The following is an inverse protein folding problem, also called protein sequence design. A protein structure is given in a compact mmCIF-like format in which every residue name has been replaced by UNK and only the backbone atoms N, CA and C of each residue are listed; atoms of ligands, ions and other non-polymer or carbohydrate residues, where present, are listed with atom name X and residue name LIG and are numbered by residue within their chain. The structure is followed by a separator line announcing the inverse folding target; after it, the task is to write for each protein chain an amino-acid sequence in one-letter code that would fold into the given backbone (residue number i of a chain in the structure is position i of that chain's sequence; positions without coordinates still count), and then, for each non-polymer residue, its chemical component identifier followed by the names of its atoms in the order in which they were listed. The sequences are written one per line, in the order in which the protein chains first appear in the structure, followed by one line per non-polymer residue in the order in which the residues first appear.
data_IF_418469521211
#
_entry.id   IF_418469521211
#
_cell.length_a   1.000
_cell.length_b   1.000
_cell.length_c   1.000
_cell.angle_alpha   90.00
_cell.angle_beta   90.00
_cell.angle_gamma   90.00
#
_symmetry.space_group_name_H-M   'P 1'
#
loop_
_entity.id
_entity.type
_entity.pdbx_description
1 polymer ?
2 non-polymer ?
3 water ?
#
# COMPACT_ATOMS: atom_id res chain seq x y z
N UNK A 1 -3.60 -16.89 4.04
CA UNK A 1 -2.55 -16.97 3.00
C UNK A 1 -2.54 -15.73 2.12
N UNK A 2 -2.90 -15.87 0.84
CA UNK A 2 -2.96 -14.77 -0.16
C UNK A 2 -3.91 -15.16 -1.30
N UNK A 3 -4.37 -14.17 -2.07
CA UNK A 3 -5.10 -14.34 -3.36
C UNK A 3 -4.33 -13.60 -4.45
N UNK A 4 -4.46 -14.04 -5.71
CA UNK A 4 -3.84 -13.41 -6.90
C UNK A 4 -4.95 -12.94 -7.84
N UNK A 5 -4.89 -11.67 -8.26
CA UNK A 5 -5.91 -11.03 -9.14
C UNK A 5 -5.46 -11.15 -10.60
N UNK A 6 -6.31 -10.70 -11.53
CA UNK A 6 -6.08 -10.69 -13.01
C UNK A 6 -4.64 -10.26 -13.33
N UNK A 7 -4.10 -9.31 -12.56
CA UNK A 7 -2.89 -8.51 -12.91
C UNK A 7 -1.64 -9.04 -12.19
N UNK A 8 -1.75 -10.18 -11.49
CA UNK A 8 -0.62 -10.82 -10.79
C UNK A 8 -0.25 -10.10 -9.51
N UNK A 9 -1.18 -9.31 -8.96
CA UNK A 9 -1.05 -8.66 -7.62
C UNK A 9 -1.49 -9.67 -6.56
N UNK A 10 -0.59 -9.99 -5.62
CA UNK A 10 -0.92 -10.76 -4.40
C UNK A 10 -1.65 -9.81 -3.44
N UNK A 11 -2.80 -10.24 -2.90
CA UNK A 11 -3.68 -9.37 -2.07
C UNK A 11 -4.49 -10.21 -1.08
N UNK A 12 -5.01 -9.54 -0.05
CA UNK A 12 -5.90 -10.12 0.99
C UNK A 12 -6.50 -8.99 1.83
N UNK A 13 -7.50 -9.32 2.65
CA UNK A 13 -8.18 -8.38 3.58
C UNK A 13 -7.35 -8.26 4.86
N UNK A 14 -7.28 -7.04 5.41
CA UNK A 14 -6.52 -6.71 6.64
C UNK A 14 -6.85 -5.26 7.03
N UNK A 15 -7.65 -5.08 8.09
CA UNK A 15 -8.04 -3.76 8.64
C UNK A 15 -7.12 -3.40 9.81
N UNK A 16 -6.40 -2.28 9.70
CA UNK A 16 -5.51 -1.71 10.74
C UNK A 16 -5.13 -0.27 10.37
N UNK A 17 -4.27 0.37 11.16
CA UNK A 17 -3.85 1.79 11.01
C UNK A 17 -2.36 1.87 10.68
N UNK A 18 -1.99 2.67 9.68
CA UNK A 18 -0.58 2.97 9.30
C UNK A 18 -0.30 4.46 9.47
N UNK A 19 0.67 4.79 10.32
CA UNK A 19 1.21 6.16 10.49
C UNK A 19 2.61 6.19 9.88
N UNK A 20 2.81 6.87 8.72
CA UNK A 20 4.13 6.95 8.10
C UNK A 20 5.08 7.84 8.90
N UNK A 21 6.38 7.54 8.82
CA UNK A 21 7.47 8.33 9.47
C UNK A 21 8.11 9.23 8.41
N UNK A 22 7.58 9.20 7.18
CA UNK A 22 8.11 9.94 6.01
C UNK A 22 6.97 10.14 4.99
N UNK A 23 7.06 11.21 4.19
CA UNK A 23 6.08 11.54 3.12
C UNK A 23 6.12 10.46 2.04
N UNK A 24 4.98 9.80 1.80
CA UNK A 24 4.84 8.72 0.78
C UNK A 24 3.84 9.17 -0.29
N UNK A 25 4.22 8.99 -1.56
CA UNK A 25 3.33 9.19 -2.74
C UNK A 25 2.28 8.07 -2.74
N UNK A 26 1.00 8.45 -2.74
CA UNK A 26 -0.17 7.54 -2.89
C UNK A 26 -0.56 7.49 -4.37
N UNK A 27 -1.12 6.35 -4.80
CA UNK A 27 -1.58 6.12 -6.20
C UNK A 27 -3.10 5.93 -6.21
N UNK A 28 -3.71 6.20 -7.37
CA UNK A 28 -5.08 5.77 -7.73
C UNK A 28 -5.00 4.46 -8.51
N UNK A 29 -6.14 3.81 -8.74
CA UNK A 29 -6.35 2.75 -9.76
C UNK A 29 -5.81 1.40 -9.25
N UNK A 30 -4.52 1.32 -8.88
CA UNK A 30 -3.91 0.07 -8.41
C UNK A 30 -2.51 0.27 -7.83
N UNK A 31 -1.91 -0.80 -7.25
CA UNK A 31 -0.59 -0.72 -6.62
C UNK A 31 0.56 -0.84 -7.63
N UNK A 32 0.76 0.21 -8.43
CA UNK A 32 1.89 0.38 -9.37
C UNK A 32 2.31 1.85 -9.38
N UNK A 33 3.62 2.11 -9.40
CA UNK A 33 4.19 3.49 -9.42
C UNK A 33 3.91 4.15 -10.77
N UNK A 34 3.61 3.35 -11.79
CA UNK A 34 3.22 3.80 -13.15
C UNK A 34 1.78 4.33 -13.15
N UNK A 35 1.03 4.12 -12.07
CA UNK A 35 -0.37 4.62 -11.91
C UNK A 35 -0.35 6.11 -11.63
N UNK A 36 -1.43 6.86 -11.94
CA UNK A 36 -1.53 8.26 -11.54
C UNK A 36 -1.37 8.43 -10.02
N UNK A 37 -0.55 9.39 -9.62
CA UNK A 37 -0.39 9.85 -8.21
C UNK A 37 -1.70 10.46 -7.72
N UNK A 38 -2.33 9.82 -6.74
CA UNK A 38 -3.50 10.35 -5.99
C UNK A 38 -3.08 11.61 -5.22
N UNK A 39 -1.93 11.53 -4.54
CA UNK A 39 -1.41 12.59 -3.65
C UNK A 39 -0.25 12.08 -2.81
N UNK A 40 -0.06 12.67 -1.63
CA UNK A 40 1.07 12.38 -0.70
C UNK A 40 0.51 12.27 0.72
N UNK A 41 0.73 11.12 1.38
CA UNK A 41 0.44 10.92 2.83
C UNK A 41 1.67 11.36 3.63
N UNK A 42 1.54 12.47 4.35
CA UNK A 42 2.65 13.18 5.05
C UNK A 42 3.04 12.39 6.31
N UNK A 43 4.31 12.49 6.71
CA UNK A 43 4.87 11.88 7.94
C UNK A 43 3.98 12.22 9.14
N UNK A 44 3.50 11.20 9.87
CA UNK A 44 2.69 11.36 11.10
C UNK A 44 1.19 11.32 10.85
N UNK A 45 0.75 11.38 9.58
CA UNK A 45 -0.70 11.38 9.21
C UNK A 45 -1.22 9.94 9.17
N UNK A 46 -1.98 9.53 10.19
CA UNK A 46 -2.52 8.15 10.33
C UNK A 46 -3.64 7.92 9.31
N UNK A 47 -3.63 6.76 8.64
CA UNK A 47 -4.76 6.25 7.80
C UNK A 47 -5.16 4.87 8.33
N UNK A 48 -6.40 4.45 8.07
CA UNK A 48 -6.96 3.13 8.46
C UNK A 48 -7.28 2.35 7.17
N UNK A 49 -6.49 1.32 6.87
CA UNK A 49 -6.58 0.52 5.62
C UNK A 49 -7.39 -0.75 5.88
N UNK A 50 -7.95 -1.33 4.82
CA UNK A 50 -8.78 -2.56 4.86
C UNK A 50 -8.21 -3.63 3.91
N UNK A 51 -7.11 -3.34 3.21
CA UNK A 51 -6.51 -4.24 2.18
C UNK A 51 -4.98 -4.16 2.25
N UNK A 52 -4.29 -5.25 1.91
CA UNK A 52 -2.80 -5.31 1.77
C UNK A 52 -2.46 -6.05 0.48
N UNK A 53 -1.51 -5.51 -0.30
CA UNK A 53 -1.11 -6.02 -1.64
C UNK A 53 0.42 -6.09 -1.75
N UNK A 54 0.93 -7.11 -2.44
CA UNK A 54 2.37 -7.24 -2.83
C UNK A 54 2.45 -7.18 -4.36
N UNK A 55 3.17 -6.18 -4.89
CA UNK A 55 3.19 -5.86 -6.34
C UNK A 55 4.22 -4.75 -6.60
N UNK A 56 4.68 -4.62 -7.85
CA UNK A 56 5.59 -3.53 -8.29
C UNK A 56 6.65 -3.26 -7.21
N UNK A 57 7.30 -4.32 -6.72
CA UNK A 57 8.47 -4.26 -5.82
C UNK A 57 8.16 -3.67 -4.45
N UNK A 58 6.90 -3.72 -4.00
CA UNK A 58 6.45 -3.08 -2.74
C UNK A 58 5.31 -3.87 -2.09
N UNK A 59 5.18 -3.72 -0.77
CA UNK A 59 3.93 -4.00 -0.01
C UNK A 59 3.12 -2.71 -0.01
N UNK A 60 1.88 -2.77 -0.50
CA UNK A 60 0.91 -1.64 -0.48
C UNK A 60 -0.20 -1.94 0.52
N UNK A 61 -0.81 -0.88 1.07
CA UNK A 61 -2.15 -0.95 1.72
C UNK A 61 -3.12 -0.12 0.88
N UNK A 62 -4.35 -0.62 0.73
CA UNK A 62 -5.45 0.06 0.02
C UNK A 62 -6.54 0.48 0.99
N UNK A 63 -6.99 1.73 0.88
CA UNK A 63 -8.14 2.28 1.64
C UNK A 63 -9.03 3.08 0.68
N UNK A 64 -10.18 3.55 1.16
CA UNK A 64 -11.14 4.41 0.42
C UNK A 64 -10.86 5.87 0.78
N UNK A 65 -10.53 6.69 -0.23
CA UNK A 65 -10.25 8.13 -0.07
C UNK A 65 -11.53 8.94 0.08
N UNK A 66 -11.39 10.27 0.20
CA UNK A 66 -12.48 11.22 0.56
C UNK A 66 -13.35 11.56 -0.67
N UNK A 67 -13.23 10.81 -1.77
CA UNK A 67 -14.14 10.88 -2.95
C UNK A 67 -14.61 9.48 -3.35
N UNK A 68 -14.57 8.52 -2.42
CA UNK A 68 -14.99 7.12 -2.64
C UNK A 68 -14.11 6.40 -3.64
N UNK A 69 -13.00 7.01 -4.07
CA UNK A 69 -11.96 6.38 -4.93
C UNK A 69 -11.01 5.60 -4.02
N UNK A 70 -10.55 4.43 -4.47
CA UNK A 70 -9.54 3.62 -3.74
C UNK A 70 -8.18 4.32 -3.90
N UNK A 71 -7.40 4.37 -2.82
CA UNK A 71 -6.02 4.94 -2.78
C UNK A 71 -5.06 3.79 -2.45
N UNK A 72 -3.90 3.74 -3.12
CA UNK A 72 -2.88 2.68 -2.96
C UNK A 72 -1.59 3.31 -2.42
N UNK A 73 -1.22 2.94 -1.19
CA UNK A 73 -0.09 3.54 -0.43
C UNK A 73 1.00 2.49 -0.27
N UNK A 74 2.21 2.71 -0.83
CA UNK A 74 3.34 1.81 -0.59
C UNK A 74 3.93 2.09 0.80
N UNK A 75 4.26 1.04 1.55
CA UNK A 75 4.69 1.14 2.98
C UNK A 75 6.09 0.54 3.18
N UNK A 76 6.56 -0.33 2.27
CA UNK A 76 7.92 -0.93 2.31
C UNK A 76 8.24 -1.59 0.97
N UNK A 77 9.52 -1.90 0.73
CA UNK A 77 9.98 -2.63 -0.48
C UNK A 77 9.69 -4.12 -0.29
N UNK A 78 9.50 -4.83 -1.41
CA UNK A 78 9.26 -6.29 -1.47
C UNK A 78 9.91 -6.84 -2.74
N UNK A 79 10.88 -7.75 -2.60
CA UNK A 79 11.45 -8.52 -3.73
C UNK A 79 10.69 -9.85 -3.79
N UNK A 80 10.03 -10.13 -4.92
CA UNK A 80 9.14 -11.31 -5.09
C UNK A 80 9.99 -12.56 -5.32
N UNK A 81 11.21 -12.40 -5.84
CA UNK A 81 12.19 -13.49 -6.08
C UNK A 81 12.60 -14.14 -4.76
N UNK A 82 12.71 -13.35 -3.69
CA UNK A 82 13.18 -13.78 -2.34
C UNK A 82 12.05 -13.68 -1.31
N UNK A 83 10.93 -13.04 -1.66
CA UNK A 83 9.82 -12.67 -0.72
C UNK A 83 10.40 -11.92 0.49
N UNK A 84 11.38 -11.04 0.27
CA UNK A 84 12.06 -10.26 1.33
C UNK A 84 11.42 -8.87 1.43
N UNK A 85 11.32 -8.35 2.65
CA UNK A 85 10.64 -7.07 2.99
C UNK A 85 11.68 -6.07 3.50
N UNK A 86 11.63 -4.83 3.00
CA UNK A 86 12.41 -3.70 3.54
C UNK A 86 11.81 -3.22 4.86
N UNK A 87 12.53 -2.33 5.55
CA UNK A 87 12.02 -1.62 6.76
C UNK A 87 10.66 -1.01 6.42
N UNK A 88 9.69 -1.13 7.33
CA UNK A 88 8.37 -0.46 7.23
C UNK A 88 8.61 1.05 7.36
N UNK A 89 7.98 1.86 6.49
CA UNK A 89 8.15 3.34 6.43
C UNK A 89 7.23 4.03 7.44
N UNK A 90 7.10 3.47 8.65
CA UNK A 90 6.15 3.92 9.68
C UNK A 90 5.75 2.78 10.61
N UNK A 91 4.68 2.97 11.38
CA UNK A 91 4.16 1.99 12.37
C UNK A 91 2.73 1.58 12.02
N UNK A 92 2.44 0.27 12.07
CA UNK A 92 1.07 -0.32 12.00
C UNK A 92 0.56 -0.46 13.44
N UNK A 93 -0.69 -0.03 13.68
CA UNK A 93 -1.29 0.07 15.04
C UNK A 93 -2.67 -0.61 15.05
X LIG B 1 -6.78 -3.32 -8.83
X LIG B 1 -7.00 -4.05 -6.54
X LIG B 1 -5.86 -4.82 -6.19
X LIG B 1 -9.68 -7.04 -5.04
X LIG B 1 -8.06 -2.34 -21.07
X LIG B 1 -7.64 -3.79 -21.02
X LIG B 1 -2.20 -1.87 -17.09
X LIG B 1 -2.26 -2.19 -15.71
X LIG B 1 -3.50 -2.24 -15.01
X LIG B 1 -3.54 -2.58 -13.54
X LIG B 1 -4.87 -2.54 -13.05
X LIG B 1 -5.15 -2.73 -11.67
X LIG B 1 -4.25 -2.92 -10.88
X LIG B 1 -6.60 -2.68 -11.20
X LIG B 1 -6.68 -2.33 -9.83
X LIG B 1 -6.87 -2.91 -7.37
X LIG B 1 -5.98 -6.05 -5.31
X LIG B 1 -7.31 -6.21 -4.85
X LIG B 1 -8.27 -6.93 -5.60
X LIG B 1 -10.49 -7.99 -5.73
X LIG B 1 -7.96 -7.45 -6.67
X LIG B 1 -4.76 -4.50 -6.60
X LIG B 1 -6.79 -4.50 -9.14
X LIG B 1 -4.54 -2.01 -15.60
X LIG B 1 -1.61 -3.01 -17.89
X LIG B 1 -9.21 -4.99 -19.64
X LIG B 1 -9.40 -5.25 -21.80
X LIG B 1 -8.82 -4.72 -20.81
X LIG B 1 -6.64 -4.00 -20.04
X LIG B 1 -5.59 -5.70 -21.18
X LIG B 1 -5.63 -4.99 -20.20
X LIG B 1 -5.56 -7.52 -17.99
X LIG B 1 -3.74 -12.36 -20.25
X LIG B 1 -5.57 -11.97 -18.94
X LIG B 1 -4.36 -11.89 -19.07
X LIG B 1 -2.17 -13.71 -17.64
X LIG B 1 -4.53 -14.72 -15.33
X LIG B 1 -2.54 -13.68 -14.38
X LIG B 1 -3.09 -14.29 -15.55
X LIG B 1 -2.92 -13.38 -16.75
X LIG B 1 -3.65 -12.16 -16.82
X LIG B 1 -3.53 -11.30 -17.95
X LIG B 1 -3.94 -9.88 -17.61
X LIG B 1 -3.81 -8.93 -18.78
X LIG B 1 -4.52 -7.60 -18.62
X LIG B 1 -3.96 -6.45 -19.23
X LIG B 1 -4.58 -5.17 -19.12
X LIG B 1 -3.52 -4.09 -19.16
X LIG B 1 -2.54 -4.20 -18.01
#
# INVERSE_FOLDING_TARGET
GWKTNKYGTLYKSESASFTPNTDIITRTTGPFRSMPQSGVLKAGQTIHYDEVMKQDGHVWVGYTGNSGQRIYLPVRTWNKSTNTLGVLWGTIKVLWGTIK
K5T C10 N12 C13 C17 C24 C28 C01 N02 C03 C04 N05 C06 O07 C08 N09 C11 C14 N15 C16 N18 O19 O20 O21 O22 C23 O25 O26 C27 N29 O30 C31 O32 N33 O34 C35 O36 C37 N38 C39 C40 N41 C42 C43 C44 C45 N46 C47 C48 C49
#
